data_IF_452321333257
#
_entry.id   IF_452321333257
#
_cell.length_a   1.000
_cell.length_b   1.000
_cell.length_c   1.000
_cell.angle_alpha   90.00
_cell.angle_beta   90.00
_cell.angle_gamma   90.00
#
_symmetry.space_group_name_H-M   'P 1'
#
loop_
_entity.id
_entity.type
_entity.pdbx_description
1 polymer ?
#
# COMPACT_ATOMS: atom_id res chain seq x y z
N UNK A 1 32.36 20.67 -3.42
CA UNK A 1 31.22 19.69 -2.80
C UNK A 1 31.25 19.58 -1.33
N UNK A 2 30.53 20.15 -0.54
CA UNK A 2 30.34 20.09 1.20
C UNK A 2 30.21 18.42 0.87
N UNK A 3 31.23 17.98 1.69
CA UNK A 3 31.54 16.55 2.18
C UNK A 3 30.51 16.18 3.27
N UNK A 4 29.37 16.31 2.48
CA UNK A 4 27.76 15.65 3.80
C UNK A 4 28.13 14.80 4.11
N UNK A 5 28.06 14.25 5.44
CA UNK A 5 28.43 13.04 6.23
C UNK A 5 27.52 11.92 5.67
N UNK A 6 27.87 11.17 5.50
CA UNK A 6 26.75 10.22 4.47
C UNK A 6 26.30 9.11 5.43
N UNK A 7 27.04 8.80 6.99
CA UNK A 7 26.37 8.36 7.40
C UNK A 7 25.30 8.81 8.42
N UNK A 8 26.12 10.43 8.65
CA UNK A 8 24.78 11.23 9.42
C UNK A 8 23.78 11.44 8.26
N UNK A 9 23.51 11.46 7.14
CA UNK A 9 22.32 11.12 5.66
C UNK A 9 22.05 10.46 5.66
N UNK A 10 22.43 8.95 5.86
CA UNK A 10 21.76 7.86 6.40
C UNK A 10 20.29 8.03 7.16
N UNK A 11 21.20 8.19 8.21
CA UNK A 11 20.13 8.22 9.12
C UNK A 11 19.25 9.37 9.79
N UNK A 12 19.23 10.83 9.47
CA UNK A 12 18.98 11.94 9.41
C UNK A 12 17.61 12.03 8.11
N UNK A 13 17.95 11.42 6.67
CA UNK A 13 17.91 12.37 5.77
C UNK A 13 15.62 12.20 5.72
N UNK A 14 14.98 13.06 6.23
CA UNK A 14 13.78 13.03 6.45
C UNK A 14 12.83 13.22 4.68
N UNK A 15 13.17 12.37 3.66
CA UNK A 15 13.06 12.86 1.95
C UNK A 15 12.62 11.55 1.48
N UNK A 16 12.41 10.80 1.64
CA UNK A 16 11.48 9.55 1.12
C UNK A 16 10.25 9.68 0.39
N UNK A 17 9.86 9.43 -0.49
CA UNK A 17 8.79 10.16 -1.73
C UNK A 17 7.38 9.67 -0.25
N UNK A 18 7.52 8.32 0.12
CA UNK A 18 6.43 7.76 1.41
C UNK A 18 6.07 9.25 2.27
N UNK A 19 7.38 9.26 3.05
CA UNK A 19 7.53 10.17 4.18
C UNK A 19 7.01 11.81 3.46
N UNK A 20 7.15 12.21 2.88
CA UNK A 20 6.59 13.46 1.70
C UNK A 20 5.80 12.87 1.72
N UNK A 21 5.13 12.03 1.34
CA UNK A 21 3.42 11.95 0.58
C UNK A 21 2.63 12.00 2.13
N UNK A 22 2.91 11.34 3.31
CA UNK A 22 2.40 11.01 5.06
C UNK A 22 2.72 12.82 5.05
N UNK A 23 3.80 13.13 5.42
CA UNK A 23 3.69 14.66 5.63
C UNK A 23 2.44 15.38 5.05
N UNK A 24 2.64 15.16 3.47
CA UNK A 24 1.88 15.99 2.33
C UNK A 24 0.28 16.11 3.34
N UNK A 25 -0.34 14.61 3.42
CA UNK A 25 -1.28 14.32 3.97
C UNK A 25 -1.73 14.68 5.07
N UNK A 26 -0.63 14.69 5.94
CA UNK A 26 -1.18 14.90 7.35
C UNK A 26 -1.28 17.03 7.21
N UNK A 27 -0.33 17.41 6.61
CA UNK A 27 -0.29 18.59 6.15
C UNK A 27 -1.55 19.37 5.86
N UNK A 28 -2.13 18.69 5.05
CA UNK A 28 -3.38 18.81 3.91
C UNK A 28 -4.53 18.96 5.12
N UNK A 29 -4.60 17.60 5.83
CA UNK A 29 -5.79 16.97 6.86
C UNK A 29 -5.57 18.76 8.18
N UNK A 30 -4.23 18.83 9.14
CA UNK A 30 -4.26 19.89 9.65
C UNK A 30 -4.63 21.68 8.99
N UNK A 31 -4.23 22.17 7.62
CA UNK A 31 -4.46 23.21 6.67
C UNK A 31 -5.90 23.19 6.63
N UNK A 32 -6.75 22.11 6.52
CA UNK A 32 -8.13 22.28 6.62
C UNK A 32 -8.73 22.50 7.93
N UNK A 33 -8.29 21.58 8.96
CA UNK A 33 -8.51 21.90 10.36
C UNK A 33 -8.81 23.16 10.60
N UNK A 34 -7.07 23.71 10.83
CA UNK A 34 -7.01 25.09 10.97
C UNK A 34 -7.95 26.03 9.99
N UNK A 35 -8.40 25.75 9.17
CA UNK A 35 -9.30 26.77 8.28
C UNK A 35 -10.66 26.49 8.32
N UNK A 36 -11.05 25.38 9.15
CA UNK A 36 -12.49 25.27 9.55
C UNK A 36 -12.05 25.96 11.15
N UNK A 37 -11.26 25.59 11.70
CA UNK A 37 -11.43 26.57 12.99
C UNK A 37 -11.17 27.73 12.65
N UNK A 38 -10.99 28.81 11.75
CA UNK A 38 -10.58 29.64 11.51
C UNK A 38 -11.53 30.67 10.89
N UNK A 39 -12.93 29.62 10.39
CA UNK A 39 -13.78 30.00 9.77
C UNK A 39 -14.99 30.25 11.09
N UNK A 40 -14.75 29.55 11.87
CA UNK A 40 -15.59 29.54 12.96
C UNK A 40 -15.73 30.10 13.99
N UNK A 41 -13.82 30.93 14.56
CA UNK A 41 -14.03 31.95 14.79
C UNK A 41 -14.29 33.24 14.49
N UNK A 42 -14.12 32.99 13.08
CA UNK A 42 -14.38 34.15 12.59
C UNK A 42 -16.15 34.32 12.59
N UNK A 43 -17.27 33.22 12.69
CA UNK A 43 -18.61 33.59 12.74
C UNK A 43 -18.90 33.43 14.65
N UNK A 44 -18.33 32.65 15.32
CA UNK A 44 -18.72 32.71 16.57
C UNK A 44 -17.66 31.72 17.54
N UNK A 45 -16.20 33.19 18.25
CA UNK A 45 -15.66 32.82 19.07
C UNK A 45 -15.76 32.05 20.24
N UNK A 46 -17.04 32.00 20.90
CA UNK A 46 -17.07 31.02 22.27
C UNK A 46 -17.49 29.97 21.88
N UNK A 47 -18.31 29.36 20.70
CA UNK A 47 -18.28 28.24 20.25
C UNK A 47 -16.81 27.98 19.68
N UNK A 48 -16.06 28.54 19.03
CA UNK A 48 -14.78 27.74 18.60
C UNK A 48 -13.79 27.40 20.12
N UNK A 49 -13.94 28.49 21.12
CA UNK A 49 -13.40 28.53 22.06
C UNK A 49 -13.81 26.82 22.71
N UNK A 50 -14.65 26.45 22.65
CA UNK A 50 -15.39 25.50 23.11
C UNK A 50 -15.10 24.21 22.09
N UNK A 51 -14.75 24.22 21.17
CA UNK A 51 -14.33 23.01 19.96
C UNK A 51 -12.90 22.85 20.22
N UNK A 52 -12.25 23.71 20.87
CA UNK A 52 -10.59 23.33 21.17
C UNK A 52 -11.08 22.94 22.85
N UNK A 53 -11.28 21.61 22.69
CA UNK A 53 -10.77 20.65 23.63
C UNK A 53 -9.00 21.00 23.99
N UNK A 54 -9.05 21.68 24.72
CA UNK A 54 -7.07 21.58 25.19
C UNK A 54 -6.55 20.23 24.31
N UNK A 55 -6.02 20.68 23.28
CA UNK A 55 -5.33 18.92 22.41
C UNK A 55 -4.45 19.25 24.02
N UNK A 56 -4.41 18.20 24.80
CA UNK A 56 -3.91 18.44 26.21
C UNK A 56 -2.43 17.69 25.62
N UNK A 57 -1.51 18.34 25.98
CA UNK A 57 0.15 18.19 25.78
C UNK A 57 0.23 16.67 25.21
N UNK A 58 -0.35 15.61 25.87
CA UNK A 58 -0.37 14.09 25.66
C UNK A 58 -1.17 13.77 24.64
N UNK A 59 -2.02 14.40 23.88
CA UNK A 59 -2.40 14.45 22.21
C UNK A 59 -1.65 14.79 21.28
N UNK A 60 -1.03 15.77 21.57
CA UNK A 60 -0.10 16.19 20.96
C UNK A 60 1.30 15.23 20.80
N UNK A 61 0.64 14.02 20.72
CA UNK A 61 1.43 12.72 20.23
C UNK A 61 1.25 13.50 18.69
N UNK A 62 3.31 14.05 18.02
CA UNK A 62 2.98 13.70 16.96
C UNK A 62 2.58 12.85 16.20
N UNK A 63 1.83 12.50 14.97
CA UNK A 63 1.24 11.18 14.50
C UNK A 63 2.07 10.46 14.08
N UNK A 64 3.07 9.73 15.17
CA UNK A 64 4.18 8.95 15.04
C UNK A 64 4.30 7.99 15.33
N UNK A 65 3.12 7.27 14.48
CA UNK A 65 2.76 5.90 15.48
C UNK A 65 2.69 4.98 13.89
N UNK A 66 2.96 6.16 13.19
CA UNK A 66 2.75 5.45 11.13
C UNK A 66 4.17 5.94 10.88
N UNK A 67 4.67 7.03 11.40
CA UNK A 67 6.06 7.51 10.74
C UNK A 67 7.55 6.53 11.56
N UNK A 68 7.49 6.46 13.17
CA UNK A 68 8.11 5.16 13.76
C UNK A 68 8.51 3.85 13.30
N UNK A 69 7.34 3.46 12.68
CA UNK A 69 7.37 1.86 12.17
C UNK A 69 7.98 1.71 10.54
N UNK A 70 7.87 3.28 9.69
CA UNK A 70 8.45 3.52 8.66
C UNK A 70 9.43 4.17 8.83
N UNK A 71 10.80 4.18 9.44
CA UNK A 71 12.07 4.71 9.40
C UNK A 71 12.78 3.80 8.65
N UNK A 72 12.40 3.41 7.64
CA UNK A 72 13.40 2.72 6.64
C UNK A 72 14.48 3.53 6.36
N UNK A 73 15.92 2.70 6.88
CA UNK A 73 17.21 3.66 7.08
C UNK A 73 17.29 4.35 5.31
N UNK A 74 18.16 5.49 5.48
CA UNK A 74 17.95 5.94 3.86
C UNK A 74 19.63 5.54 2.96
N UNK A 75 19.60 4.02 2.79
CA UNK A 75 20.66 3.56 1.70
C UNK A 75 21.02 4.08 0.52
N UNK A 76 20.09 4.60 0.10
CA UNK A 76 19.91 4.95 -1.24
C UNK A 76 21.60 6.02 -1.66
N UNK A 77 21.92 6.76 -0.98
CA UNK A 77 23.13 7.66 -0.79
C UNK A 77 24.08 6.59 -1.25
N UNK A 78 24.14 5.86 0.12
CA UNK A 78 25.03 4.30 0.29
C UNK A 78 25.42 4.17 -0.82
N UNK A 79 24.66 3.49 -1.50
CA UNK A 79 24.32 2.88 -2.78
C UNK A 79 24.66 3.14 -3.44
N UNK A 80 24.42 4.42 -4.10
CA UNK A 80 25.05 5.36 -5.29
C UNK A 80 26.70 5.54 -4.74
N UNK A 81 27.10 5.75 -3.53
CA UNK A 81 28.31 5.72 -3.37
C UNK A 81 29.32 4.42 -3.86
N UNK A 82 28.11 3.36 -3.12
CA UNK A 82 29.11 1.95 -3.41
C UNK A 82 29.22 1.42 -5.11
N UNK A 83 28.08 2.16 -5.60
CA UNK A 83 28.47 1.85 -7.03
C UNK A 83 29.60 2.45 -7.81
N UNK A 84 30.12 3.26 -7.23
CA UNK A 84 31.71 3.41 -7.42
C UNK A 84 32.55 2.78 -7.80
N UNK A 85 32.16 1.45 -6.94
CA UNK A 85 33.37 0.32 -6.37
C UNK A 85 33.34 -1.12 -7.15
N UNK A 86 32.27 -0.80 -8.01
CA UNK A 86 32.13 -1.74 -9.39
C UNK A 86 33.28 -2.28 -10.02
N UNK A 87 33.78 -3.65 -9.88
CA UNK A 87 35.04 -3.74 -10.41
C UNK A 87 36.40 -3.88 -9.95
N UNK A 88 36.65 -3.59 -8.54
CA UNK A 88 37.06 -3.04 -7.78
C UNK A 88 37.49 -4.32 -6.63
N UNK A 89 38.29 -4.43 -6.17
CA UNK A 89 38.36 -5.94 -5.15
C UNK A 89 38.05 -5.88 -3.77
N UNK A 90 36.91 -6.47 -3.14
CA UNK A 90 36.53 -6.11 -2.03
C UNK A 90 37.46 -5.73 -0.83
N UNK A 91 38.72 -6.47 -0.75
CA UNK A 91 39.44 -5.48 0.46
C UNK A 91 39.30 -4.30 0.49
N UNK A 92 39.72 -3.99 -0.98
CA UNK A 92 39.91 -1.98 -1.31
C UNK A 92 38.54 -1.69 -0.27
N UNK A 93 37.23 -2.01 -1.27
CA UNK A 93 36.48 -1.66 -0.51
C UNK A 93 35.86 -1.40 0.72
N UNK A 94 36.10 -2.95 1.07
CA UNK A 94 35.83 -2.44 2.74
C UNK A 94 36.90 -2.09 3.26
N UNK A 95 37.94 -1.50 3.03
CA UNK A 95 38.68 -0.92 3.99
C UNK A 95 38.38 0.84 4.01
N UNK A 96 37.86 0.94 2.47
CA UNK A 96 37.48 2.11 2.09
C UNK A 96 36.02 2.18 2.97
N UNK A 97 35.43 1.56 2.92
CA UNK A 97 33.93 1.67 3.75
C UNK A 97 34.49 1.91 5.60
N UNK A 98 35.28 1.06 6.08
CA UNK A 98 35.51 1.42 7.41
C UNK A 98 36.05 2.82 7.31
N UNK A 99 36.62 2.94 6.40
CA UNK A 99 37.79 4.71 7.00
C UNK A 99 36.17 5.61 6.45
N UNK A 100 35.73 5.41 5.73
CA UNK A 100 34.44 6.24 5.45
C UNK A 100 33.19 6.19 6.74
N UNK A 101 33.22 5.39 7.30
CA UNK A 101 32.27 5.07 8.37
C UNK A 101 33.13 4.48 9.72
N UNK A 102 32.77 5.60 10.55
CA UNK A 102 33.70 5.62 11.53
C UNK A 102 32.70 4.12 12.79
N UNK A 103 33.04 2.75 12.74
CA UNK A 103 32.34 1.76 13.21
C UNK A 103 32.48 1.82 14.88
N UNK A 104 33.33 3.07 15.48
CA UNK A 104 33.02 3.12 16.63
C UNK A 104 32.16 4.07 17.29
N UNK A 105 30.54 4.19 16.69
CA UNK A 105 30.39 5.44 16.67
C UNK A 105 28.85 4.64 16.64
N UNK A 106 27.97 4.71 17.54
CA UNK A 106 26.74 3.86 17.44
C UNK A 106 26.02 4.04 15.40
N UNK A 107 26.33 5.14 15.38
CA UNK A 107 25.60 5.61 13.47
C UNK A 107 26.60 4.81 13.04
N UNK A 108 28.01 4.58 12.54
CA UNK A 108 28.62 4.31 12.16
C UNK A 108 28.55 2.64 12.03
N UNK A 109 28.31 2.17 12.61
CA UNK A 109 28.26 0.66 13.45
C UNK A 109 26.71 0.43 12.64
N UNK A 110 25.74 1.12 12.70
CA UNK A 110 24.15 0.61 12.32
C UNK A 110 24.32 0.97 10.73
N UNK A 111 25.31 1.45 10.08
CA UNK A 111 25.10 1.76 8.71
C UNK A 111 26.40 0.68 8.10
N UNK A 112 26.90 0.43 8.67
CA UNK A 112 27.73 -0.89 8.21
C UNK A 112 27.39 -2.37 8.18
N UNK A 113 26.68 -2.31 9.58
CA UNK A 113 26.39 -4.11 9.63
C UNK A 113 25.42 -4.31 9.03
N UNK A 114 23.93 -3.17 9.13
CA UNK A 114 22.88 -3.72 9.02
C UNK A 114 22.46 -3.02 7.67
N UNK A 115 23.54 -2.50 7.35
CA UNK A 115 22.97 -1.86 5.79
C UNK A 115 24.37 -2.12 4.85
N UNK A 116 25.53 -1.13 4.79
CA UNK A 116 25.92 -1.75 3.98
C UNK A 116 26.81 -3.29 3.45
N UNK A 117 26.33 -4.23 4.71
CA UNK A 117 27.23 -5.50 4.68
C UNK A 117 26.11 -6.31 3.86
N UNK A 118 24.80 -5.90 4.40
CA UNK A 118 23.60 -6.45 4.19
C UNK A 118 23.03 -6.01 2.52
N UNK A 119 24.09 -5.05 2.34
CA UNK A 119 24.07 -4.86 0.55
C UNK A 119 24.82 -5.40 -0.46
N UNK A 120 25.91 -6.68 0.08
CA UNK A 120 26.69 -7.48 -0.64
C UNK A 120 26.47 -8.72 -0.06
N UNK A 121 26.48 -10.15 -0.96
CA UNK A 121 26.50 -11.58 -1.16
C UNK A 121 27.86 -11.70 -1.66
N UNK A 122 28.47 -12.95 -1.27
CA UNK A 122 29.56 -14.10 -2.19
C UNK A 122 28.69 -14.76 -3.03
N UNK A 123 29.07 -14.73 -4.41
CA UNK A 123 28.85 -15.72 -5.81
C UNK A 123 28.56 -16.88 -5.20
N UNK A 124 27.91 -17.38 -5.97
CA UNK A 124 27.04 -18.99 -4.97
C UNK A 124 26.32 -18.81 -4.42
N UNK A 125 26.39 -17.95 -3.30
CA UNK A 125 25.40 -18.17 -2.05
C UNK A 125 24.22 -17.66 -1.97
N UNK A 126 23.07 -18.03 -1.36
CA UNK A 126 21.61 -18.44 -1.51
C UNK A 126 20.95 -16.77 -1.34
N UNK A 127 22.12 -16.07 -0.84
CA UNK A 127 21.63 -14.25 -0.92
C UNK A 127 21.86 -13.99 -2.02
N UNK A 128 22.71 -14.38 -3.27
CA UNK A 128 22.85 -13.61 -4.01
C UNK A 128 21.96 -12.79 -5.07
N UNK A 129 20.62 -13.72 -5.12
CA UNK A 129 19.32 -13.65 -5.53
C UNK A 129 19.08 -11.80 -5.33
N UNK A 130 19.42 -11.73 -3.93
CA UNK A 130 18.56 -10.65 -3.67
C UNK A 130 19.38 -9.05 -2.82
N UNK A 131 20.52 -9.27 -3.40
CA UNK A 131 21.64 -8.79 -2.91
C UNK A 131 21.84 -7.52 -4.09
N UNK A 132 22.48 -6.10 -4.28
CA UNK A 132 22.71 -5.50 -4.43
C UNK A 132 24.09 -5.60 -5.29
N UNK A 133 25.13 -5.78 -4.61
CA UNK A 133 25.98 -6.31 -4.95
C UNK A 133 26.87 -7.72 -4.56
N UNK A 134 27.47 -8.47 -5.55
CA UNK A 134 28.44 -9.84 -5.41
C UNK A 134 29.41 -9.21 -5.80
N UNK A 135 30.17 -10.14 -4.80
CA UNK A 135 31.57 -10.24 -4.40
C UNK A 135 31.77 -11.81 -5.39
N UNK A 136 32.49 -11.40 -6.36
CA UNK A 136 32.72 -12.89 -7.21
C UNK A 136 34.04 -13.60 -6.53
N UNK A 137 33.93 -14.70 -6.87
CA UNK A 137 35.15 -15.85 -6.40
C UNK A 137 36.66 -15.01 -6.64
N UNK A 138 36.74 -14.24 -7.51
CA UNK A 138 37.99 -13.50 -7.65
C UNK A 138 38.37 -12.25 -6.63
N UNK A 139 37.28 -12.15 -5.90
CA UNK A 139 37.12 -10.99 -4.66
C UNK A 139 36.80 -9.98 -5.46
N UNK A 140 36.20 -9.68 -6.75
CA UNK A 140 36.15 -8.42 -7.60
C UNK A 140 34.61 -8.13 -7.16
N UNK A 141 34.35 -7.30 -7.01
CA UNK A 141 32.69 -6.46 -6.60
C UNK A 141 32.42 -6.31 -8.07
N UNK A 142 30.51 -6.92 -8.10
CA UNK A 142 30.12 -6.97 -9.18
C UNK A 142 28.65 -6.17 -8.18
N UNK A 143 28.03 -5.36 -9.88
CA UNK A 143 26.83 -5.27 -9.43
C UNK A 143 25.78 -6.48 -9.63
N UNK A 144 24.45 -6.63 -9.05
CA UNK A 144 23.81 -7.81 -9.01
C UNK A 144 22.33 -7.41 -9.92
N UNK A 145 22.44 -7.23 -11.64
CA UNK A 145 21.94 -7.06 -12.75
C UNK A 145 20.71 -7.53 -12.35
N UNK A 146 20.71 -9.07 -12.11
CA UNK A 146 19.18 -9.84 -11.95
C UNK A 146 18.26 -9.41 -11.20
N UNK A 147 18.79 -9.26 -9.73
CA UNK A 147 17.85 -8.14 -8.87
C UNK A 147 16.96 -7.20 -9.34
N UNK A 148 17.52 -6.53 -10.48
CA UNK A 148 16.21 -5.41 -11.78
C UNK A 148 15.53 -6.02 -12.03
N UNK A 149 16.04 -7.18 -12.57
CA UNK A 149 15.30 -8.38 -13.58
C UNK A 149 13.71 -8.83 -12.55
N UNK A 150 13.82 -9.05 -11.92
CA UNK A 150 13.16 -9.57 -11.02
C UNK A 150 11.57 -8.63 -10.42
N UNK A 151 12.16 -6.94 -10.17
CA UNK A 151 11.32 -6.09 -10.08
C UNK A 151 10.99 -5.70 -11.57
N UNK A 152 11.32 -6.25 -12.78
CA UNK A 152 10.30 -6.02 -13.82
C UNK A 152 9.74 -6.93 -14.12
N UNK A 153 9.20 -7.96 -12.91
CA UNK A 153 8.04 -8.23 -13.39
C UNK A 153 6.48 -7.42 -13.60
N UNK A 154 6.71 -6.64 -14.63
CA UNK A 154 5.82 -6.48 -15.63
C UNK A 154 5.74 -7.86 -16.01
N UNK A 155 5.06 -8.53 -15.16
CA UNK A 155 4.25 -9.71 -15.97
C UNK A 155 4.06 -9.40 -17.36
N UNK A 156 4.82 -10.32 -18.26
CA UNK A 156 4.42 -10.26 -19.78
C UNK A 156 3.28 -9.98 -19.35
N UNK A 157 2.63 -8.93 -20.58
CA UNK A 157 1.14 -8.61 -20.87
C UNK A 157 0.87 -9.71 -21.64
N UNK A 158 1.01 -10.95 -21.34
CA UNK A 158 0.36 -11.81 -22.17
C UNK A 158 -0.77 -10.99 -22.76
N UNK A 159 -0.53 -10.40 -24.58
CA UNK A 159 -1.76 -9.64 -25.12
C UNK A 159 -2.85 -11.12 -25.28
N UNK A 160 -3.17 -10.88 -24.06
CA UNK A 160 -4.63 -11.85 -24.19
C UNK A 160 -5.61 -11.40 -25.23
N UNK A 161 -5.59 -12.12 -26.34
CA UNK A 161 -6.53 -11.61 -27.46
C UNK A 161 -7.68 -11.38 -27.20
N UNK A 162 -9.03 -10.72 -28.12
CA UNK A 162 -9.99 -10.43 -27.46
C UNK A 162 -10.79 -11.56 -27.16
N UNK A 163 -10.85 -12.72 -28.31
CA UNK A 163 -11.15 -14.38 -28.44
C UNK A 163 -10.10 -14.84 -27.31
N UNK A 164 -9.36 -14.80 -26.50
CA UNK A 164 -9.10 -15.41 -25.40
C UNK A 164 -9.84 -14.70 -23.96
N UNK A 165 -9.51 -13.60 -24.03
CA UNK A 165 -10.29 -13.03 -23.17
C UNK A 165 -12.50 -13.21 -22.77
N UNK A 166 -12.74 -13.41 -24.29
CA UNK A 166 -14.07 -13.73 -24.44
C UNK A 166 -14.27 -15.29 -23.89
N UNK A 167 -13.56 -16.04 -24.19
CA UNK A 167 -13.46 -17.12 -23.99
C UNK A 167 -13.46 -17.41 -22.44
N UNK A 168 -11.87 -16.66 -21.66
CA UNK A 168 -12.04 -16.87 -20.60
C UNK A 168 -13.18 -16.19 -19.54
N UNK A 169 -14.09 -15.05 -20.58
CA UNK A 169 -15.02 -14.62 -19.29
C UNK A 169 -16.42 -15.59 -19.98
N UNK A 170 -16.47 -16.36 -20.49
CA UNK A 170 -17.15 -18.06 -20.27
C UNK A 170 -18.76 -17.67 -19.99
N UNK A 171 -19.39 -16.24 -20.19
CA UNK A 171 -21.17 -15.68 -19.97
C UNK A 171 -20.00 -14.94 -18.66
N UNK A 172 -19.69 -15.20 -18.27
CA UNK A 172 -19.01 -14.54 -16.38
C UNK A 172 -19.73 -12.72 -16.65
N UNK A 173 -20.41 -12.23 -15.92
CA UNK A 173 -21.02 -10.88 -15.44
C UNK A 173 -20.19 -10.08 -14.48
N UNK A 174 -19.88 -8.96 -15.76
CA UNK A 174 -18.86 -7.41 -15.46
C UNK A 174 -19.56 -6.77 -14.13
N UNK A 175 -19.50 -5.98 -13.31
CA UNK A 175 -19.88 -4.86 -13.02
C UNK A 175 -19.08 -4.10 -12.71
N UNK A 176 -18.79 -2.77 -13.73
CA UNK A 176 -17.97 -1.50 -13.42
C UNK A 176 -18.54 -0.45 -12.67
N UNK A 177 -17.39 -0.03 -11.84
CA UNK A 177 -17.96 1.03 -10.37
C UNK A 177 -16.79 2.28 -10.69
N UNK A 178 -17.10 2.96 -11.64
CA UNK A 178 -15.35 3.90 -11.92
C UNK A 178 -14.50 3.38 -13.26
N UNK A 179 -13.02 3.83 -13.01
CA UNK A 179 -12.37 2.74 -13.08
C UNK A 179 -12.06 1.55 -12.95
N UNK A 180 -12.92 0.56 -12.40
CA UNK A 180 -12.33 -0.85 -11.44
C UNK A 180 -13.70 -1.58 -11.88
N UNK A 181 -13.78 -2.55 -12.32
CA UNK A 181 -14.34 -3.77 -12.84
C UNK A 181 -13.82 -4.95 -11.95
N UNK A 182 -15.63 -5.69 -11.50
CA UNK A 182 -15.48 -6.68 -10.32
C UNK A 182 -16.39 -7.64 -11.29
N UNK A 183 -15.75 -8.98 -11.24
CA UNK A 183 -16.63 -10.07 -11.61
C UNK A 183 -17.95 -10.58 -10.46
N UNK A 184 -19.24 -10.42 -11.09
CA UNK A 184 -19.87 -11.26 -10.24
C UNK A 184 -19.65 -12.38 -10.03
N UNK A 185 -20.05 -13.03 -9.10
CA UNK A 185 -19.52 -14.75 -8.68
C UNK A 185 -21.05 -14.84 -8.28
N UNK A 186 -22.17 -15.74 -9.07
CA UNK A 186 -23.25 -15.93 -8.33
C UNK A 186 -23.47 -16.57 -7.07
N UNK A 187 -23.97 -15.81 -6.29
CA UNK A 187 -24.42 -16.99 -5.22
C UNK A 187 -25.86 -17.89 -4.70
N UNK A 188 -25.59 -18.73 -4.30
CA UNK A 188 -27.20 -19.34 -3.98
C UNK A 188 -28.26 -18.78 -3.71
N UNK A 189 -28.07 -17.75 -3.19
CA UNK A 189 -29.41 -16.37 -2.98
C UNK A 189 -29.36 -15.88 -3.85
N UNK A 190 -28.71 -15.34 -4.89
CA UNK A 190 -28.73 -15.15 -6.39
C UNK A 190 -29.48 -16.00 -7.48
N UNK A 191 -29.12 -17.04 -6.80
CA UNK A 191 -29.42 -18.53 -7.80
C UNK A 191 -30.81 -18.53 -8.25
N UNK A 192 -32.07 -18.62 -7.09
CA UNK A 192 -32.74 -18.37 -6.96
C UNK A 192 -34.26 -17.21 -7.84
N UNK A 193 -33.16 -16.06 -7.67
CA UNK A 193 -33.77 -14.81 -8.06
C UNK A 193 -33.32 -14.64 -10.01
N UNK A 194 -32.60 -14.99 -10.25
CA UNK A 194 -32.28 -15.12 -11.62
C UNK A 194 -33.46 -16.31 -12.43
N UNK A 195 -33.20 -17.07 -11.28
CA UNK A 195 -33.99 -18.64 -12.36
C UNK A 195 -35.73 -18.14 -12.23
N UNK A 196 -36.09 -17.31 -11.08
CA UNK A 196 -37.87 -17.00 -10.95
C UNK A 196 -38.12 -16.33 -12.15
N UNK A 197 -36.67 -15.12 -12.74
CA UNK A 197 -37.43 -14.16 -13.24
C UNK A 197 -36.29 -14.39 -14.99
N UNK A 198 -36.34 -15.60 -15.15
CA UNK A 198 -35.87 -16.08 -16.30
C UNK A 198 -37.37 -16.70 -17.06
N UNK A 199 -38.59 -16.44 -16.28
CA UNK A 199 -39.65 -16.57 -17.37
C UNK A 199 -40.25 -15.69 -17.64
N UNK A 200 -39.86 -14.29 -17.51
CA UNK A 200 -40.42 -13.06 -17.81
C UNK A 200 -39.51 -12.69 -19.06
N UNK A 201 -40.00 -12.63 -20.61
CA UNK A 201 -39.29 -12.11 -21.37
C UNK A 201 -39.01 -10.67 -21.87
N UNK A 202 -38.97 -9.94 -20.85
CA UNK A 202 -39.54 -8.59 -21.10
C UNK A 202 -38.40 -7.70 -20.54
N UNK A 203 -37.32 -8.00 -19.69
CA UNK A 203 -36.11 -7.02 -19.27
C UNK A 203 -34.81 -7.54 -20.31
N UNK A 204 -35.16 -5.98 -21.23
CA UNK A 204 -33.46 -6.07 -21.56
C UNK A 204 -32.19 -5.51 -20.98
N UNK A 205 -31.02 -5.69 -21.31
CA UNK A 205 -29.87 -5.53 -20.71
C UNK A 205 -29.51 -4.60 -19.66
N UNK A 206 -30.33 -3.31 -20.11
CA UNK A 206 -30.22 -2.02 -19.60
C UNK A 206 -31.06 -1.83 -18.15
N UNK A 207 -31.88 -2.91 -18.08
CA UNK A 207 -33.13 -2.80 -17.11
C UNK A 207 -32.58 -3.23 -15.59
N UNK A 208 -31.89 -4.27 -16.12
CA UNK A 208 -30.93 -5.02 -14.69
C UNK A 208 -30.39 -4.35 -14.17
N UNK A 209 -29.42 -3.59 -14.99
CA UNK A 209 -28.39 -2.55 -14.55
C UNK A 209 -29.02 -1.37 -13.84
N UNK A 210 -30.09 -0.72 -14.49
CA UNK A 210 -30.50 0.21 -13.85
C UNK A 210 -31.18 -0.25 -12.57
N UNK A 211 -31.80 -1.34 -12.33
CA UNK A 211 -32.76 -1.70 -11.18
C UNK A 211 -31.94 -2.00 -10.22
N UNK A 212 -30.60 -2.46 -10.75
CA UNK A 212 -29.04 -3.00 -9.53
C UNK A 212 -28.69 -1.61 -9.35
N UNK A 213 -28.82 -0.27 -9.84
CA UNK A 213 -28.28 0.88 -9.42
C UNK A 213 -29.21 1.60 -8.58
N UNK A 214 -30.51 1.38 -8.57
CA UNK A 214 -31.26 1.74 -7.81
C UNK A 214 -31.64 0.89 -6.42
N UNK A 215 -31.29 -0.16 -6.53
CA UNK A 215 -30.88 -0.96 -5.39
C UNK A 215 -29.34 -0.92 -4.46
N UNK A 216 -28.22 -0.84 -5.05
CA UNK A 216 -26.99 0.05 -4.27
C UNK A 216 -27.39 1.53 -3.71
N UNK A 217 -28.08 2.39 -4.09
CA UNK A 217 -28.52 3.46 -4.12
C UNK A 217 -29.39 3.36 -2.91
N UNK A 218 -30.15 2.11 -2.88
CA UNK A 218 -31.31 2.37 -1.39
C UNK A 218 -30.61 1.71 -0.13
N UNK A 219 -29.78 1.05 -0.26
CA UNK A 219 -28.60 0.77 1.31
C UNK A 219 -27.95 1.73 1.73
N UNK A 220 -28.04 2.95 1.20
CA UNK A 220 -27.34 4.79 1.53
C UNK A 220 -28.43 5.71 2.47
N UNK A 221 -29.69 4.85 2.73
CA UNK A 221 -30.22 5.42 3.86
C UNK A 221 -30.41 5.23 4.92
N UNK A 222 -30.38 5.38 6.18
CA UNK A 222 -30.42 5.33 7.51
C UNK A 222 -31.82 5.38 7.66
N UNK A 223 -32.36 4.18 6.89
CA UNK A 223 -33.64 3.57 7.43
C UNK A 223 -33.33 2.32 8.74
N UNK A 224 -33.99 2.12 9.54
CA UNK A 224 -33.51 0.91 10.22
C UNK A 224 -34.20 -0.73 9.06
N UNK A 225 -33.33 -1.10 9.61
CA UNK A 225 -33.70 -2.50 8.72
C UNK A 225 -34.84 -3.29 9.44
N UNK A 226 -36.00 -3.97 8.32
CA UNK A 226 -36.73 -4.04 7.99
C UNK A 226 -36.29 -5.70 9.16
N UNK A 227 -37.32 -6.52 9.33
CA UNK A 227 -37.79 -7.47 10.16
C UNK A 227 -37.03 -8.87 9.12
N UNK A 228 -36.69 -8.96 8.16
CA UNK A 228 -36.39 -10.17 7.52
C UNK A 228 -34.67 -9.48 7.57
N UNK A 229 -34.03 -8.26 7.04
CA UNK A 229 -32.96 -7.83 6.84
C UNK A 229 -32.22 -7.94 8.67
N UNK A 230 -32.92 -7.70 9.53
CA UNK A 230 -32.44 -7.68 11.31
C UNK A 230 -31.88 -9.17 11.46
N UNK A 231 -33.35 -10.43 10.83
CA UNK A 231 -33.04 -11.85 11.31
C UNK A 231 -31.84 -12.36 10.42
N UNK A 232 -31.47 -12.21 9.49
CA UNK A 232 -30.54 -12.15 8.76
C UNK A 232 -28.66 -11.79 9.48
N UNK A 233 -29.40 -10.58 9.58
CA UNK A 233 -27.89 -10.13 10.66
C UNK A 233 -27.46 -10.71 11.18
N UNK A 234 -28.72 -10.82 12.37
CA UNK A 234 -28.55 -11.52 13.95
C UNK A 234 -28.01 -12.97 13.54
N UNK A 235 -28.02 -13.74 12.18
CA UNK A 235 -27.74 -14.74 12.09
C UNK A 235 -26.01 -15.23 11.47
N UNK A 236 -25.69 -14.25 11.25
CA UNK A 236 -24.31 -13.72 10.84
C UNK A 236 -23.45 -13.82 12.51
N UNK A 237 -21.99 -14.09 12.24
CA UNK A 237 -21.24 -14.12 13.07
C UNK A 237 -20.74 -13.05 13.49
N UNK A 238 -19.67 -12.94 14.75
CA UNK A 238 -19.69 -11.51 15.12
C UNK A 238 -18.91 -10.70 14.20
N UNK A 239 -17.84 -11.48 13.63
CA UNK A 239 -16.71 -11.17 12.48
C UNK A 239 -17.46 -10.69 11.73
N UNK A 240 -18.91 -11.21 10.79
CA UNK A 240 -19.22 -10.96 9.43
C UNK A 240 -20.30 -9.92 9.94
N UNK A 241 -20.81 -9.62 11.08
CA UNK A 241 -22.04 -8.54 11.48
C UNK A 241 -20.49 -7.41 11.22
N UNK A 242 -19.66 -7.37 12.31
CA UNK A 242 -18.09 -6.40 12.37
C UNK A 242 -18.02 -5.58 10.76
N UNK A 243 -17.90 -6.96 9.89
CA UNK A 243 -17.74 -6.12 8.53
C UNK A 243 -18.86 -5.93 7.61
N UNK A 244 -20.05 -5.89 8.30
CA UNK A 244 -21.18 -4.90 7.22
C UNK A 244 -21.38 -3.55 7.71
N UNK A 245 -21.04 -3.61 9.35
CA UNK A 245 -21.07 -2.46 9.64
C UNK A 245 -19.51 -1.44 9.49
N UNK A 246 -18.78 -1.67 9.11
CA UNK A 246 -17.53 -1.40 8.97
C UNK A 246 -17.78 -0.01 8.44
N UNK A 247 -17.76 1.05 8.61
CA UNK A 247 -18.13 2.66 7.60
C UNK A 247 -17.30 2.83 6.86
N UNK A 248 -16.18 1.87 6.61
CA UNK A 248 -14.91 2.37 5.41
C UNK A 248 -15.63 1.94 4.03
N UNK A 249 -15.56 3.07 3.09
CA UNK A 249 -16.19 2.47 1.69
C UNK A 249 -15.46 1.85 0.82
N UNK A 250 -13.76 1.94 1.36
CA UNK A 250 -12.72 1.14 1.18
C UNK A 250 -12.52 -0.56 1.67
N UNK A 251 -13.14 -1.02 1.95
CA UNK A 251 -13.79 -2.61 1.93
C UNK A 251 -14.40 -3.39 2.11
N UNK A 252 -15.24 -3.50 1.24
CA UNK A 252 -16.19 -4.53 0.85
C UNK A 252 -15.51 -5.52 0.39
N UNK A 253 -15.77 -6.77 1.88
CA UNK A 253 -14.95 -7.84 1.62
C UNK A 253 -15.88 -9.26 0.13
N UNK A 254 -14.90 -8.91 -0.97
CA UNK A 254 -15.60 -10.43 -1.80
C UNK A 254 -14.87 -11.64 -1.09
N UNK A 255 -15.76 -12.07 -0.80
CA UNK A 255 -15.14 -13.71 -0.40
C UNK A 255 -14.46 -13.91 -1.45
N UNK A 256 -13.26 -13.94 -1.08
CA UNK A 256 -11.97 -14.93 -1.33
C UNK A 256 -11.65 -15.29 -2.89
N UNK A 257 -10.94 -14.73 -3.41
CA UNK A 257 -9.97 -15.37 -5.13
C UNK A 257 -8.97 -16.10 -4.35
N UNK A 258 -8.50 -17.43 -4.57
CA UNK A 258 -7.49 -18.03 -4.50
C UNK A 258 -6.71 -17.64 -5.47
N UNK A 259 -5.23 -17.79 -5.20
CA UNK A 259 -4.47 -16.88 -6.77
C UNK A 259 -3.86 -18.81 -7.12
N UNK A 260 -4.63 -18.51 -8.33
CA UNK A 260 -4.34 -19.56 -8.95
C UNK A 260 -2.77 -19.34 -9.69
N UNK A 261 -1.31 -20.24 -8.44
CA UNK A 261 -0.01 -20.03 -9.02
C UNK A 261 -0.28 -20.99 -10.53
N UNK A 262 0.56 -20.40 -11.67
CA UNK A 262 0.81 -21.44 -12.66
C UNK A 262 1.69 -22.33 -12.57
#
# INVERSE_FOLDING_TARGET
>A
MAKKDLARAALEAGNQQEYQNVRRTLRRRHRHEAKAYCRLVARDPERAEAMVEPIAPEHRQPDACWASDMHGDKTGGVSRWLATFVGKRWDDVYSEVRRRFDVRTLAGWHVVTQHIIGMFAREGSHQAAYREYIIGYDGIVRRNDERFRWRSTATPRATVTESELFEWLAGRKIAECGPRSFWIVPTSASRTYVEQHRRSDWLRKQDVVDEYRVHVSRYRQDRPLNREERAFFERLTPMQQAAVTNRDPTRTFVRTVLPVVA
#
